data_IF_826173020310
#
_entry.id   IF_826173020310
#
_cell.length_a   1.000
_cell.length_b   1.000
_cell.length_c   1.000
_cell.angle_alpha   90.00
_cell.angle_beta   90.00
_cell.angle_gamma   90.00
#
_symmetry.space_group_name_H-M   'P 1'
#
loop_
_entity.id
_entity.type
_entity.pdbx_description
1 polymer ?
#
# COMPACT_ATOMS: atom_id res chain seq x y z
N UNK A 1 9.01 21.61 5.46
CA UNK A 1 7.91 21.07 4.72
C UNK A 1 9.28 19.40 4.40
N UNK A 2 8.26 18.38 4.95
CA UNK A 2 8.64 16.89 4.61
C UNK A 2 8.90 16.78 3.40
N UNK A 3 9.56 15.72 3.24
CA UNK A 3 9.18 15.03 1.61
C UNK A 3 7.93 13.91 2.11
N UNK A 4 7.34 13.50 0.80
CA UNK A 4 6.07 12.85 0.97
C UNK A 4 6.75 11.60 0.74
N UNK A 5 5.94 10.66 1.63
CA UNK A 5 6.25 9.12 1.52
C UNK A 5 5.38 8.38 0.33
N UNK A 6 6.24 7.49 -0.40
CA UNK A 6 6.31 7.06 -1.77
C UNK A 6 5.76 5.57 -0.93
N UNK A 7 4.88 4.89 -0.73
CA UNK A 7 4.50 3.16 -0.42
C UNK A 7 5.31 2.74 -1.22
N UNK A 8 6.06 1.53 -0.81
CA UNK A 8 6.67 0.11 -1.30
C UNK A 8 5.75 -0.68 -1.59
N UNK A 9 5.63 -1.34 -3.15
CA UNK A 9 4.45 -2.50 -3.69
C UNK A 9 5.24 -3.85 -3.99
N UNK A 10 4.62 -4.48 -3.34
CA UNK A 10 5.20 -5.62 -3.43
C UNK A 10 4.22 -6.46 -5.17
N UNK A 11 5.22 -7.32 -5.24
CA UNK A 11 4.55 -8.46 -6.29
C UNK A 11 4.59 -9.50 -5.65
N UNK A 12 3.74 -10.28 -5.78
CA UNK A 12 3.27 -12.08 -5.13
C UNK A 12 3.61 -12.72 -6.61
N UNK A 13 3.90 -13.73 -6.15
CA UNK A 13 4.85 -14.83 -6.88
C UNK A 13 3.92 -16.47 -6.25
N UNK A 14 2.64 -16.17 -6.73
CA UNK A 14 1.82 -17.06 -5.40
C UNK A 14 0.37 -17.09 -5.71
N UNK A 15 0.02 -18.37 -6.43
CA UNK A 15 -1.10 -19.22 -6.89
C UNK A 15 -2.94 -18.88 -7.17
N UNK A 16 -2.69 -17.94 -7.48
CA UNK A 16 -3.82 -17.85 -8.74
C UNK A 16 -3.23 -18.27 -10.28
N UNK A 17 -3.88 -18.97 -11.13
CA UNK A 17 -3.16 -18.94 -12.16
C UNK A 17 -4.29 -17.25 -13.09
N UNK A 18 -3.55 -16.75 -13.78
CA UNK A 18 -3.82 -15.18 -14.26
C UNK A 18 -3.69 -14.27 -13.44
N UNK A 19 -2.57 -13.13 -14.04
CA UNK A 19 -2.27 -11.84 -13.75
C UNK A 19 -1.12 -11.88 -12.37
N UNK A 20 -0.10 -11.27 -12.66
CA UNK A 20 0.73 -10.50 -11.94
C UNK A 20 0.37 -9.43 -11.10
N UNK A 21 0.18 -9.49 -9.91
CA UNK A 21 -1.04 -8.87 -9.61
C UNK A 21 -0.05 -7.63 -8.61
N UNK A 22 0.56 -6.87 -9.17
CA UNK A 22 1.38 -5.76 -7.99
C UNK A 22 0.03 -5.05 -7.12
N UNK A 23 0.12 -5.38 -6.30
CA UNK A 23 -0.52 -5.11 -4.44
C UNK A 23 0.14 -4.40 -3.83
N UNK A 24 -0.56 -3.41 -2.81
CA UNK A 24 -0.07 -3.36 -1.16
C UNK A 24 -0.75 -4.31 -0.44
N UNK A 25 0.28 -5.27 -0.05
CA UNK A 25 -0.31 -6.28 1.17
C UNK A 25 -0.92 -6.05 1.98
N UNK A 26 -1.08 -7.30 2.85
CA UNK A 26 -1.34 -7.40 4.16
C UNK A 26 -0.36 -6.92 5.01
N UNK A 27 -1.32 -6.52 6.66
CA UNK A 27 0.08 -7.16 7.32
C UNK A 27 0.88 -5.41 7.34
N UNK A 28 0.34 -4.24 6.69
CA UNK A 28 1.35 -2.95 7.22
C UNK A 28 1.44 -2.58 8.61
N UNK A 29 1.24 -3.13 9.71
CA UNK A 29 1.07 -2.69 10.99
C UNK A 29 1.78 -4.14 11.58
N UNK A 30 3.10 -3.67 12.41
CA UNK A 30 3.28 -5.18 13.35
C UNK A 30 2.41 -5.95 14.00
N UNK A 31 2.14 -7.27 14.20
CA UNK A 31 1.58 -7.85 15.02
C UNK A 31 1.09 -9.77 13.94
N UNK A 32 1.59 -9.81 12.92
CA UNK A 32 0.97 -11.14 12.20
C UNK A 32 2.94 -11.47 11.55
N UNK A 33 3.06 -12.78 12.60
CA UNK A 33 4.57 -13.51 12.17
C UNK A 33 5.30 -14.01 10.56
N UNK A 34 4.62 -13.57 9.51
CA UNK A 34 5.39 -14.68 8.94
C UNK A 34 5.69 -13.77 7.28
N UNK A 35 5.29 -12.38 7.10
CA UNK A 35 5.87 -11.92 5.83
C UNK A 35 6.31 -10.23 6.54
N UNK A 36 7.18 -10.32 7.40
CA UNK A 36 8.00 -8.99 7.58
C UNK A 36 8.46 -7.70 6.99
N UNK A 37 7.81 -7.21 6.19
CA UNK A 37 8.20 -5.34 5.96
C UNK A 37 7.21 -4.77 5.64
N UNK A 38 6.89 -3.59 6.52
CA UNK A 38 5.33 -2.99 6.22
C UNK A 38 5.45 -1.52 4.92
N UNK A 39 4.93 -1.54 4.31
CA UNK A 39 4.96 -0.67 3.25
C UNK A 39 5.16 0.92 3.69
N UNK A 40 5.08 0.98 4.81
CA UNK A 40 4.86 2.04 5.32
C UNK A 40 5.49 1.98 6.82
N UNK A 41 6.31 3.22 7.70
CA UNK A 41 6.59 2.95 8.78
C UNK A 41 5.45 3.36 9.22
N UNK A 42 5.04 2.90 10.80
CA UNK A 42 3.87 3.34 11.62
C UNK A 42 3.94 5.03 11.93
N UNK A 43 5.11 5.48 12.04
CA UNK A 43 5.95 6.74 12.30
C UNK A 43 5.09 7.87 11.37
N UNK A 44 5.13 7.35 9.55
CA UNK A 44 4.75 7.65 8.76
C UNK A 44 3.47 9.08 9.11
N UNK A 45 4.33 10.01 8.97
CA UNK A 45 3.05 11.44 8.95
C UNK A 45 2.91 12.58 7.83
N UNK A 46 1.39 12.56 7.83
CA UNK A 46 1.08 13.69 6.60
C UNK A 46 1.01 12.84 5.17
N UNK A 47 1.39 12.89 4.34
CA UNK A 47 0.54 12.64 2.92
C UNK A 47 1.42 11.46 2.59
N UNK A 48 1.46 10.40 2.13
CA UNK A 48 1.71 9.53 1.07
C UNK A 48 1.01 9.27 -0.23
N UNK A 49 1.87 8.71 -1.49
CA UNK A 49 1.57 8.48 -2.94
C UNK A 49 1.52 6.97 -3.14
N UNK A 50 0.70 6.35 -3.11
CA UNK A 50 0.59 5.01 -4.10
C UNK A 50 0.83 5.18 -5.55
N UNK A 51 2.06 4.82 -5.83
CA UNK A 51 2.35 4.99 -7.70
C UNK A 51 1.08 4.20 -8.35
N UNK A 52 1.08 4.73 -9.54
CA UNK A 52 0.42 3.97 -10.48
C UNK A 52 1.28 2.69 -10.90
N UNK A 53 2.40 2.26 -11.46
CA UNK A 53 3.09 1.28 -11.68
C UNK A 53 4.56 1.58 -10.81
N UNK A 54 5.17 -0.35 -11.08
CA UNK A 54 6.24 -0.56 -10.07
C UNK A 54 7.41 -1.03 -11.31
N UNK A 55 8.40 -0.99 -11.51
CA UNK A 55 9.53 -1.65 -12.22
C UNK A 55 9.81 -2.71 -11.43
N UNK A 56 9.46 -3.88 -12.15
CA UNK A 56 10.20 -5.44 -11.43
C UNK A 56 11.41 -5.25 -11.55
N UNK A 57 12.33 -6.47 -11.26
CA UNK A 57 13.76 -6.25 -11.21
C UNK A 57 14.08 -7.07 -13.02
N UNK A 58 13.12 -7.67 -13.91
CA UNK A 58 13.34 -7.95 -14.79
C UNK A 58 12.89 -6.69 -15.43
N UNK A 59 12.49 -5.99 -15.63
CA UNK A 59 12.75 -4.65 -16.06
C UNK A 59 11.20 -4.59 -16.80
N UNK A 60 9.97 -5.37 -15.96
CA UNK A 60 8.54 -5.16 -16.73
C UNK A 60 8.25 -3.66 -15.72
N UNK A 61 7.23 -3.22 -16.44
CA UNK A 61 6.16 -2.10 -15.69
C UNK A 61 4.87 -2.77 -15.09
N UNK A 62 4.50 -3.12 -14.03
CA UNK A 62 3.47 -3.29 -13.80
C UNK A 62 2.76 -2.57 -12.88
N UNK A 63 1.31 -2.48 -13.37
CA UNK A 63 0.16 -1.57 -12.73
C UNK A 63 -0.17 -2.08 -11.15
N UNK A 64 -0.29 -0.60 -10.45
CA UNK A 64 -0.54 -0.85 -8.91
C UNK A 64 -2.02 -0.73 -8.74
N UNK A 65 -2.88 -2.15 -8.91
CA UNK A 65 -4.32 -2.21 -9.30
C UNK A 65 -5.04 -2.31 -7.70
N UNK A 66 -4.65 -3.11 -6.48
CA UNK A 66 -5.21 -3.35 -5.56
C UNK A 66 -4.21 -2.35 -4.19
N UNK A 67 -5.41 -2.19 -3.25
CA UNK A 67 -4.98 -2.58 -1.89
C UNK A 67 -5.26 -3.53 -1.30
N UNK A 68 -4.83 -3.84 -0.66
CA UNK A 68 -5.81 -5.33 0.14
C UNK A 68 -5.88 -4.95 1.07
N UNK A 69 -6.42 -5.79 2.40
CA UNK A 69 -7.05 -6.09 3.14
C UNK A 69 -6.18 -5.55 4.50
N UNK A 70 -6.92 -4.08 5.21
CA UNK A 70 -6.06 -3.51 6.21
C UNK A 70 -4.65 -3.06 5.67
N UNK A 71 -4.03 -2.57 4.72
CA UNK A 71 -3.16 -2.24 4.06
C UNK A 71 -2.29 -0.67 4.88
N UNK A 72 -3.56 -0.16 5.20
CA UNK A 72 -3.22 0.92 6.04
C UNK A 72 -3.89 0.94 7.46
N UNK A 73 -4.16 0.22 8.13
CA UNK A 73 -4.66 -0.09 9.05
C UNK A 73 -4.27 0.54 10.55
N UNK A 74 -4.77 1.42 10.74
CA UNK A 74 -4.06 2.04 12.46
C UNK A 74 -2.82 3.34 11.64
N UNK A 75 -2.91 3.73 10.60
CA UNK A 75 -2.17 4.54 9.80
C UNK A 75 -2.67 6.21 10.78
N UNK A 76 -2.30 6.12 12.64
CA UNK A 76 -3.13 7.57 13.08
C UNK A 76 -2.32 8.99 12.54
N UNK A 77 -1.02 8.51 12.03
CA UNK A 77 -0.37 9.55 11.51
C UNK A 77 -0.24 10.51 10.17
N UNK A 78 -1.08 9.89 8.99
CA UNK A 78 -1.31 10.01 7.45
C UNK A 78 -2.71 11.15 7.59
N UNK A 79 -2.52 12.33 7.32
CA UNK A 79 -3.36 13.15 6.94
C UNK A 79 -4.34 12.85 5.36
N UNK A 80 -3.35 12.73 4.45
CA UNK A 80 -3.79 12.23 3.21
C UNK A 80 -3.15 10.92 2.13
N UNK A 81 -3.79 10.49 1.49
CA UNK A 81 -3.40 9.00 0.59
C UNK A 81 -3.69 9.89 -1.07
N UNK A 82 -2.51 9.97 -1.65
CA UNK A 82 -2.50 10.17 -2.99
C UNK A 82 -2.98 8.79 -3.66
N UNK A 83 -4.47 8.22 -4.72
CA UNK A 83 -4.35 7.20 -5.22
C UNK A 83 -3.76 7.64 -6.53
N UNK A 84 -3.24 6.19 -6.90
CA UNK A 84 -3.06 5.98 -7.96
C UNK A 84 -4.56 5.82 -8.85
N UNK A 85 -4.16 6.18 -10.35
CA UNK A 85 -5.58 6.11 -11.15
C UNK A 85 -5.71 4.69 -11.58
N UNK A 86 -4.68 4.02 -11.72
CA UNK A 86 -4.85 2.27 -12.02
C UNK A 86 -5.76 1.32 -10.70
N UNK A 87 -5.76 2.16 -9.51
CA UNK A 87 -6.42 1.17 -8.57
C UNK A 87 -7.85 1.15 -8.87
N UNK A 88 -7.78 -0.37 -9.01
CA UNK A 88 -9.20 -0.81 -9.09
C UNK A 88 -10.21 -1.14 -7.77
N UNK A 89 -9.07 -1.73 -6.86
CA UNK A 89 -9.73 -2.33 -5.91
C UNK A 89 -9.10 -2.43 -4.18
N UNK A 90 -9.94 -2.01 -3.88
CA UNK A 90 -9.83 -1.28 -1.99
C UNK A 90 -9.99 -2.51 -1.18
N UNK A 91 -9.63 -3.68 -0.60
CA UNK A 91 -10.28 -4.26 0.01
C UNK A 91 -10.78 -3.71 1.65
N UNK A 92 -11.56 -4.47 2.24
CA UNK A 92 -11.90 -4.13 3.64
C UNK A 92 -10.44 -3.51 4.64
N UNK A 93 -11.16 -2.63 5.28
CA UNK A 93 -10.22 -2.38 6.75
C UNK A 93 -8.80 -1.69 6.02
N UNK A 94 -9.03 -1.25 4.92
CA UNK A 94 -7.47 -0.76 4.02
C UNK A 94 -6.90 0.74 4.93
N UNK A 95 -8.03 0.96 4.97
CA UNK A 95 -7.91 2.58 6.14
C UNK A 95 -8.55 2.62 7.58
N UNK A 96 -8.84 0.96 7.99
CA UNK A 96 -9.68 1.27 9.48
C UNK A 96 -8.86 1.93 10.38
N UNK A 97 -9.07 2.52 11.22
CA UNK A 97 -8.56 2.82 12.37
C UNK A 97 -7.46 4.43 11.97
N UNK A 98 -7.27 5.08 10.64
CA UNK A 98 -6.65 6.03 10.47
C UNK A 98 -7.05 7.35 10.95
N UNK A 99 -6.71 7.99 12.24
CA UNK A 99 -7.84 8.65 13.06
C UNK A 99 -7.68 10.33 12.32
N UNK A 100 -6.20 10.13 11.60
CA UNK A 100 -5.94 11.98 11.07
C UNK A 100 -6.69 12.24 9.58
N UNK A 101 -7.01 10.75 9.13
CA UNK A 101 -6.64 10.62 8.11
C UNK A 101 -7.95 11.94 7.11
N UNK A 102 -7.72 12.59 6.35
CA UNK A 102 -9.00 13.90 5.83
C UNK A 102 -9.24 13.78 4.38
N UNK A 103 -8.10 12.91 3.60
CA UNK A 103 -8.42 13.29 2.17
C UNK A 103 -8.13 11.57 1.40
N UNK A 104 -8.38 10.82 0.52
CA UNK A 104 -8.27 9.60 -0.24
C UNK A 104 -8.11 10.38 -1.64
#
# INVERSE_FOLDING_TARGET
MGKPFIVQVRTDKGTVPMAFHTRIEYGCFVGYQEYNKPCIPIETKGEIFIPDSVVTPDGQTLPVRWISRGSFQGCQNITKVHLSHAIEYISDYAFQNCKSLREI
#
